data_IF_280585933141
#
_entry.id   IF_280585933141
#
_cell.length_a   1.000
_cell.length_b   1.000
_cell.length_c   1.000
_cell.angle_alpha   90.00
_cell.angle_beta   90.00
_cell.angle_gamma   90.00
#
_symmetry.space_group_name_H-M   'P 1'
#
loop_
_entity.id
_entity.type
_entity.pdbx_description
1 polymer ?
#
# COMPACT_ATOMS: atom_id res chain seq x y z
N UNK A 1 11.07 -10.38 1.13
CA UNK A 1 9.97 -10.79 0.36
C UNK A 1 9.26 -10.17 -0.52
N UNK A 2 8.08 -10.75 -1.76
CA UNK A 2 7.80 -10.40 -3.05
C UNK A 2 7.67 -8.78 -3.29
N UNK A 3 7.08 -8.58 -1.65
CA UNK A 3 6.54 -7.22 -1.71
C UNK A 3 7.64 -6.09 -1.50
N UNK A 4 8.63 -6.28 -1.17
CA UNK A 4 10.00 -5.30 -1.39
C UNK A 4 10.28 -5.10 -2.58
N UNK A 5 9.78 -5.86 -3.61
CA UNK A 5 10.17 -5.77 -5.14
C UNK A 5 9.36 -5.10 -6.06
N UNK A 6 8.09 -4.58 -5.42
CA UNK A 6 7.14 -3.83 -6.08
C UNK A 6 6.70 -2.82 -5.25
N UNK A 7 6.94 -2.50 -3.85
CA UNK A 7 5.79 -1.55 -3.25
C UNK A 7 5.99 -0.09 -3.10
N UNK A 8 6.75 -0.33 -3.62
CA UNK A 8 7.36 1.54 -3.62
C UNK A 8 7.73 1.15 -5.34
N UNK A 9 7.49 3.27 -5.91
CA UNK A 9 8.17 2.83 -6.59
C UNK A 9 9.61 3.42 -6.79
N UNK A 10 10.40 2.68 -7.70
CA UNK A 10 12.20 2.90 -8.05
C UNK A 10 12.26 4.42 -8.33
N UNK A 11 13.56 4.67 -8.05
CA UNK A 11 14.39 4.18 -6.87
C UNK A 11 14.42 3.83 -5.81
N UNK A 12 13.09 4.46 -5.00
CA UNK A 12 12.65 4.06 -3.91
C UNK A 12 12.42 2.66 -3.49
N UNK A 13 13.22 2.49 -1.97
CA UNK A 13 13.29 1.12 -1.76
C UNK A 13 12.51 0.90 -0.66
N UNK A 14 11.88 -0.65 -0.20
CA UNK A 14 11.35 -0.79 0.79
C UNK A 14 12.03 -2.49 1.36
N UNK A 15 11.87 -2.05 2.75
CA UNK A 15 12.26 -3.30 3.47
C UNK A 15 11.61 -3.04 4.68
N UNK A 16 12.06 -4.46 5.57
CA UNK A 16 11.71 -4.60 6.83
C UNK A 16 10.14 -4.45 6.66
N UNK A 17 9.62 -4.72 6.05
CA UNK A 17 8.14 -5.09 5.72
C UNK A 17 7.41 -6.12 6.62
N UNK A 18 6.32 -6.44 7.30
CA UNK A 18 5.49 -6.51 8.30
C UNK A 18 4.34 -7.13 7.75
N UNK A 19 3.73 -8.19 7.44
CA UNK A 19 2.48 -8.12 6.97
C UNK A 19 1.91 -9.18 8.32
N UNK A 20 0.51 -8.82 8.54
CA UNK A 20 -0.09 -9.66 9.42
C UNK A 20 -1.16 -10.19 9.04
N UNK A 21 -1.71 -11.11 7.95
CA UNK A 21 -2.76 -11.02 6.99
C UNK A 21 -4.04 -11.18 7.88
N UNK A 22 -4.48 -10.58 8.96
CA UNK A 22 -5.47 -10.95 10.11
C UNK A 22 -6.46 -9.58 9.83
N UNK A 23 -7.86 -9.26 10.21
CA UNK A 23 -7.83 -8.06 10.54
C UNK A 23 -7.12 -7.74 11.80
N UNK A 24 -6.74 -6.19 11.97
CA UNK A 24 -6.26 -6.02 13.10
C UNK A 24 -4.66 -6.27 12.90
N UNK A 25 -4.16 -6.95 11.96
CA UNK A 25 -2.41 -7.32 11.98
C UNK A 25 -2.11 -5.87 11.35
N UNK A 26 -0.89 -6.35 11.61
CA UNK A 26 0.39 -4.98 11.33
C UNK A 26 1.05 -5.54 9.82
N UNK A 27 0.41 -4.15 9.18
CA UNK A 27 0.75 -3.91 8.16
C UNK A 27 2.22 -2.56 8.56
N UNK A 28 3.68 -2.83 8.31
CA UNK A 28 4.38 -1.56 8.09
C UNK A 28 5.82 -2.09 7.23
N UNK A 29 6.31 -0.35 6.99
CA UNK A 29 7.61 -1.28 6.23
C UNK A 29 8.56 -0.20 6.45
N UNK A 30 9.64 -0.40 6.02
CA UNK A 30 10.61 1.10 6.08
C UNK A 30 10.73 1.60 4.26
N UNK A 31 10.55 2.44 4.36
CA UNK A 31 10.99 3.40 2.57
C UNK A 31 12.00 4.20 3.04
N UNK A 32 13.27 4.09 1.63
CA UNK A 32 14.01 4.88 1.93
C UNK A 32 14.06 5.30 0.38
N UNK A 33 14.30 7.08 0.58
CA UNK A 33 14.33 7.68 -0.40
C UNK A 33 15.75 7.93 -0.91
N UNK A 34 15.56 8.52 -2.21
CA UNK A 34 16.95 8.17 -3.15
C UNK A 34 17.87 9.53 -2.15
N UNK A 35 17.67 10.18 -1.69
CA UNK A 35 18.42 10.93 -1.15
C UNK A 35 18.91 10.44 0.81
N UNK A 36 18.62 9.51 0.82
CA UNK A 36 18.82 8.42 2.11
C UNK A 36 17.85 9.09 2.87
N UNK A 37 16.86 9.47 3.01
CA UNK A 37 15.64 9.43 4.21
C UNK A 37 14.75 8.25 3.97
N UNK A 38 14.81 7.79 5.24
CA UNK A 38 13.98 7.07 6.05
C UNK A 38 12.75 7.82 6.12
N UNK A 39 11.60 6.47 5.74
CA UNK A 39 9.80 6.65 5.99
C UNK A 39 9.44 5.84 6.57
N UNK A 40 9.11 5.57 7.93
CA UNK A 40 8.67 4.03 8.31
C UNK A 40 7.09 4.12 7.89
N UNK A 41 6.40 3.98 7.70
CA UNK A 41 5.39 3.65 7.56
C UNK A 41 4.63 2.44 8.58
N UNK A 42 3.51 2.51 9.11
CA UNK A 42 2.67 2.00 9.97
C UNK A 42 1.25 1.94 9.94
N UNK A 43 0.63 0.84 9.94
CA UNK A 43 -0.96 0.53 9.84
C UNK A 43 -1.22 -0.61 10.26
N UNK A 44 -2.87 -1.10 10.08
CA UNK A 44 -3.28 -2.00 10.21
C UNK A 44 -3.92 -2.54 9.40
N UNK A 45 -4.11 -3.52 9.45
CA UNK A 45 -4.94 -4.35 8.24
C UNK A 45 -6.57 -4.41 8.82
N UNK A 46 -7.82 -4.12 7.45
CA UNK A 46 -8.76 -3.98 8.40
C UNK A 46 -9.66 -5.17 7.63
N UNK A 47 -9.60 -5.22 6.42
CA UNK A 47 -10.52 -6.54 5.93
C UNK A 47 -9.39 -7.39 5.07
N UNK A 48 -9.29 -8.48 5.12
CA UNK A 48 -8.41 -9.99 4.43
C UNK A 48 -9.28 -10.80 3.45
N UNK A 49 -9.75 -10.26 2.32
CA UNK A 49 -10.51 -11.57 1.95
C UNK A 49 -9.54 -12.40 0.78
N UNK A 50 -8.78 -13.10 1.27
CA UNK A 50 -7.88 -13.93 0.06
C UNK A 50 -7.81 -13.89 -1.63
N UNK A 51 -7.01 -13.11 -2.20
CA UNK A 51 -6.80 -12.91 -3.93
C UNK A 51 -8.18 -12.12 -4.36
N UNK A 52 -8.98 -11.44 -3.45
CA UNK A 52 -9.72 -10.52 -3.57
C UNK A 52 -9.47 -9.08 -3.21
N UNK A 53 -9.52 -9.21 -1.55
CA UNK A 53 -9.39 -7.63 -1.22
C UNK A 53 -8.87 -7.50 0.17
N UNK A 54 -8.37 -6.20 -0.26
CA UNK A 54 -7.54 -6.31 1.33
C UNK A 54 -7.65 -5.17 1.39
N UNK A 55 -8.03 -4.23 2.50
CA UNK A 55 -8.12 -2.93 3.38
C UNK A 55 -7.10 -2.50 4.56
N UNK A 56 -6.66 -1.70 4.33
CA UNK A 56 -5.63 -0.88 5.32
C UNK A 56 -5.75 -0.01 5.41
N UNK A 57 -5.11 0.83 6.76
CA UNK A 57 -5.23 2.16 6.98
C UNK A 57 -4.28 2.55 7.85
N UNK A 58 -3.61 3.66 8.09
CA UNK A 58 -2.55 4.37 8.77
C UNK A 58 -3.26 5.03 10.19
N UNK A 59 -4.89 5.30 9.70
CA UNK A 59 -5.62 5.53 10.97
C UNK A 59 -5.58 5.16 12.42
N UNK A 60 -5.37 3.78 12.02
CA UNK A 60 -4.66 2.13 13.26
C UNK A 60 -3.61 1.73 13.00
N UNK A 61 -2.97 1.81 14.13
CA UNK A 61 -2.25 0.51 13.82
C UNK A 61 -2.39 -1.08 14.63
N UNK A 62 -1.51 -1.83 14.51
CA UNK A 62 -1.74 -3.19 15.28
C UNK A 62 -2.87 -3.15 16.61
N UNK A 63 -3.31 -4.35 16.50
CA UNK A 63 -4.82 -4.21 17.05
C UNK A 63 -5.54 -3.33 17.20
N UNK A 64 -6.01 -2.49 15.96
CA UNK A 64 -6.63 -1.43 16.69
C UNK A 64 -6.60 0.03 16.74
N UNK A 65 -5.12 0.00 17.43
CA UNK A 65 -5.20 1.10 18.23
C UNK A 65 -5.02 2.70 17.17
N UNK A 66 -5.63 3.65 17.82
CA UNK A 66 -5.68 4.85 17.37
C UNK A 66 -3.86 5.23 16.90
N UNK A 67 -4.03 5.71 15.43
CA UNK A 67 -2.31 6.40 15.32
C UNK A 67 -2.95 8.42 15.27
N UNK A 68 -1.60 8.87 16.16
CA UNK A 68 -1.63 10.01 16.17
C UNK A 68 -1.62 11.16 14.61
N UNK A 69 -1.14 10.56 13.71
CA UNK A 69 -1.14 11.35 12.36
C UNK A 69 -1.70 10.44 11.38
N UNK A 70 -3.24 9.98 11.25
CA UNK A 70 -3.82 9.29 9.96
C UNK A 70 -3.44 10.35 8.67
N UNK A 71 -3.17 9.36 7.95
CA UNK A 71 -3.03 9.95 6.62
C UNK A 71 -4.01 9.38 5.35
N UNK A 72 -4.40 8.26 5.19
CA UNK A 72 -5.36 7.82 4.36
C UNK A 72 -5.65 6.53 5.08
N UNK A 73 -6.97 5.78 4.24
CA UNK A 73 -7.31 4.10 4.17
C UNK A 73 -7.20 3.76 2.85
N UNK A 74 -6.79 2.20 2.60
CA UNK A 74 -6.88 2.13 1.36
C UNK A 74 -7.48 0.17 1.04
N UNK A 75 -7.83 0.84 -0.20
CA UNK A 75 -8.53 -0.71 -0.88
C UNK A 75 -7.91 -0.92 -2.22
N UNK A 76 -7.59 -2.74 -1.57
CA UNK A 76 -6.87 -3.15 -2.87
C UNK A 76 -7.86 -4.13 -3.27
N UNK A 77 -8.08 -4.26 -5.00
CA UNK A 77 -9.10 -5.45 -5.72
C UNK A 77 -8.51 -6.22 -6.36
N UNK A 78 -8.55 -7.14 -6.51
CA UNK A 78 -8.27 -8.28 -7.58
C UNK A 78 -8.90 -9.17 -7.91
N UNK A 79 -9.86 -8.52 -9.34
CA UNK A 79 -10.72 -9.42 -9.95
C UNK A 79 -10.14 -10.19 -11.13
N UNK A 80 -11.08 -11.50 -11.02
CA UNK A 80 -10.59 -12.24 -12.55
C UNK A 80 -11.18 -11.55 -14.03
N UNK A 81 -10.41 -11.75 -15.08
CA UNK A 81 -10.82 -10.61 -16.32
C UNK A 81 -9.79 -11.77 -17.31
N UNK A 82 -10.56 -12.87 -17.51
CA UNK A 82 -10.37 -14.23 -18.16
C UNK A 82 -9.58 -14.94 -17.85
N UNK A 83 -7.93 -14.78 -18.44
CA UNK A 83 -6.66 -15.41 -18.53
C UNK A 83 -5.58 -14.24 -17.20
N UNK A 84 -6.39 -12.85 -17.36
CA UNK A 84 -5.41 -11.80 -16.56
C UNK A 84 -6.40 -11.79 -15.26
N UNK A 85 -5.87 -10.17 -14.11
CA UNK A 85 -6.27 -10.10 -13.43
C UNK A 85 -6.66 -8.41 -13.42
N UNK A 86 -7.38 -7.60 -12.91
CA UNK A 86 -7.75 -6.31 -12.96
C UNK A 86 -7.66 -6.04 -11.32
N UNK A 87 -6.55 -5.08 -11.17
CA UNK A 87 -6.30 -4.44 -10.06
C UNK A 87 -6.73 -3.18 -10.10
N UNK A 88 -7.37 -3.14 -9.02
CA UNK A 88 -7.39 -1.85 -8.35
C UNK A 88 -7.17 -1.39 -7.21
N UNK A 89 -6.38 -0.01 -7.00
CA UNK A 89 -6.27 0.55 -5.63
C UNK A 89 -6.62 1.62 -5.25
N UNK A 90 -7.46 1.98 -4.35
CA UNK A 90 -8.09 3.15 -3.94
C UNK A 90 -8.17 4.06 -2.46
N UNK A 91 -7.07 5.03 -3.10
CA UNK A 91 -7.47 5.73 -1.94
C UNK A 91 -8.42 6.83 -1.06
N UNK A 92 -8.73 6.09 0.42
CA UNK A 92 -9.76 7.09 0.66
C UNK A 92 -9.56 7.82 1.99
N UNK A 93 -9.64 9.32 1.57
CA UNK A 93 -9.42 10.92 3.14
C UNK A 93 -10.17 10.70 3.60
N UNK A 94 -9.74 11.56 4.96
CA UNK A 94 -10.69 12.18 5.52
C UNK A 94 -11.34 13.66 5.11
N UNK A 95 -10.77 14.33 4.16
CA UNK A 95 -10.93 15.58 3.42
C UNK A 95 -10.62 15.67 2.10
N UNK A 96 -11.23 16.98 1.30
CA UNK A 96 -10.96 17.06 -0.14
C UNK A 96 -9.83 17.41 0.25
N UNK A 97 -8.86 18.14 1.22
CA UNK A 97 -7.78 19.13 1.19
C UNK A 97 -6.61 17.78 1.27
N UNK A 98 -7.11 16.56 2.02
CA UNK A 98 -5.98 15.91 2.12
C UNK A 98 -6.05 14.92 0.50
N UNK A 99 -7.09 14.89 0.34
CA UNK A 99 -6.97 13.87 -0.79
C UNK A 99 -6.61 14.56 -2.49
N UNK A 100 -6.60 15.91 -2.07
CA UNK A 100 -5.76 16.93 -3.14
C UNK A 100 -4.22 16.88 -2.79
N UNK A 101 -3.70 17.20 -1.53
CA UNK A 101 -2.74 17.01 -1.47
C UNK A 101 -1.83 15.71 -1.55
N UNK A 102 -2.60 14.34 -1.40
CA UNK A 102 -1.72 13.30 -1.93
C UNK A 102 -1.96 12.88 -3.26
N UNK A 103 -2.57 13.72 -3.86
CA UNK A 103 -2.70 13.79 -5.39
C UNK A 103 -1.65 14.56 -5.72
N UNK A 104 -1.10 15.63 -5.68
CA UNK A 104 -0.51 16.82 -5.71
C UNK A 104 1.35 15.65 -5.28
N UNK A 105 1.10 15.02 -4.56
CA UNK A 105 2.19 14.50 -3.95
C UNK A 105 2.96 13.39 -5.25
N UNK A 106 2.11 13.22 -6.31
CA UNK A 106 2.36 12.18 -7.12
C UNK A 106 1.83 10.62 -6.91
N UNK A 107 0.38 10.63 -6.16
CA UNK A 107 0.06 9.50 -5.79
C UNK A 107 -0.59 8.77 -7.18
N UNK A 108 -1.27 9.15 -8.50
CA UNK A 108 -1.59 8.49 -9.39
C UNK A 108 -0.03 8.09 -10.55
N UNK A 109 1.13 8.76 -10.58
CA UNK A 109 1.92 8.63 -11.25
C UNK A 109 2.79 7.68 -10.18
N UNK A 110 2.74 7.26 -8.99
CA UNK A 110 3.29 6.50 -7.85
C UNK A 110 2.63 5.28 -8.02
N UNK A 111 1.85 5.07 -8.14
CA UNK A 111 0.30 3.88 -7.78
C UNK A 111 0.58 3.69 -9.13
N UNK A 112 0.70 4.22 -9.83
CA UNK A 112 1.08 3.57 -11.50
C UNK A 112 2.30 2.72 -11.98
N UNK A 113 3.37 2.96 -11.17
CA UNK A 113 4.72 2.83 -11.42
C UNK A 113 4.43 1.36 -10.30
N UNK A 114 4.20 1.18 -9.09
CA UNK A 114 3.96 0.26 -8.12
C UNK A 114 3.24 -0.88 -9.39
N UNK A 115 2.24 -0.66 -9.77
CA UNK A 115 1.16 -1.55 -10.09
C UNK A 115 2.03 -2.24 -11.54
N UNK A 116 2.79 -1.36 -12.54
CA UNK A 116 3.63 -1.87 -13.64
C UNK A 116 4.73 -2.56 -12.92
N UNK A 117 5.08 -2.10 -11.90
CA UNK A 117 6.20 -3.37 -10.96
C UNK A 117 5.61 -4.68 -10.35
N UNK A 118 4.93 -4.27 -10.28
CA UNK A 118 4.26 -6.07 -9.50
C UNK A 118 3.74 -6.66 -10.90
N UNK A 119 3.07 -6.01 -11.82
CA UNK A 119 2.97 -6.94 -12.73
C UNK A 119 3.97 -7.46 -13.58
N UNK A 120 5.26 -6.78 -13.74
CA UNK A 120 6.79 -7.35 -13.87
C UNK A 120 7.15 -8.69 -13.13
N UNK A 121 6.73 -8.33 -11.75
CA UNK A 121 7.18 -9.85 -10.56
C UNK A 121 6.10 -10.62 -11.10
N UNK A 122 5.11 -10.34 -10.87
CA UNK A 122 4.28 -11.44 -11.07
C UNK A 122 4.03 -12.47 -12.48
N UNK A 123 4.28 -11.85 -13.74
CA UNK A 123 4.67 -12.12 -14.80
C UNK A 123 6.25 -13.06 -14.54
N UNK A 124 6.90 -13.01 -13.74
CA UNK A 124 8.14 -13.89 -13.58
C UNK A 124 7.99 -15.04 -12.58
N UNK A 125 6.75 -15.39 -11.82
CA UNK A 125 6.68 -16.48 -11.07
C UNK A 125 6.17 -17.56 -11.62
#
# INVERSE_FOLDING_TARGET
ALIEQWFAPHPVTVRDVVIDLRPGGELSSLMTLPDGTEIRNAGCLLVVEPVRRLVFTDCLGPGFRPMDKPFFSAEVRFEADGAGTIYTARAIHGTKATRDAHAEMGFHEGWGAVATQLEAVAAGL
#
